data_IF_082872000893
#
_entry.id   IF_082872000893
#
_cell.length_a   1.000
_cell.length_b   1.000
_cell.length_c   1.000
_cell.angle_alpha   90.00
_cell.angle_beta   90.00
_cell.angle_gamma   90.00
#
_symmetry.space_group_name_H-M   'P 1'
#
loop_
_entity.id
_entity.type
_entity.pdbx_description
1 polymer ?
#
# COMPACT_ATOMS: atom_id res chain seq x y z
N UNK A 1 -11.57 2.20 -19.66
CA UNK A 1 -11.27 3.21 -18.31
C UNK A 1 -9.91 2.48 -18.38
N UNK A 2 -9.13 3.87 -18.06
CA UNK A 2 -7.90 3.31 -17.32
C UNK A 2 -7.70 2.67 -16.14
N UNK A 3 -6.35 1.54 -15.87
CA UNK A 3 -6.61 1.00 -14.17
C UNK A 3 -6.35 2.45 -13.14
N UNK A 4 -5.35 3.34 -13.78
CA UNK A 4 -4.94 4.74 -13.19
C UNK A 4 -6.62 5.19 -12.75
N UNK A 5 -7.48 5.49 -13.25
CA UNK A 5 -8.72 5.74 -13.11
C UNK A 5 -9.93 5.37 -12.73
N UNK A 6 -9.94 3.63 -12.70
CA UNK A 6 -10.63 2.98 -12.01
C UNK A 6 -10.22 2.94 -10.42
N UNK A 7 -8.95 3.00 -9.97
CA UNK A 7 -8.07 2.88 -8.93
C UNK A 7 -8.55 4.35 -8.01
N UNK A 8 -8.24 5.07 -9.15
CA UNK A 8 -8.75 6.67 -7.59
C UNK A 8 -10.07 7.15 -7.95
N UNK A 9 -11.09 6.53 -8.46
CA UNK A 9 -12.63 5.94 -8.66
C UNK A 9 -12.79 5.55 -7.73
N UNK A 10 -12.19 4.64 -6.71
CA UNK A 10 -12.62 3.20 -6.17
C UNK A 10 -14.16 2.64 -6.56
N UNK A 11 -13.59 2.38 -8.16
CA UNK A 11 -14.53 1.86 -8.79
C UNK A 11 -14.20 0.07 -8.62
N UNK A 12 -12.67 0.02 -8.22
CA UNK A 12 -12.83 -1.51 -8.09
C UNK A 12 -13.01 -2.22 -7.04
N UNK A 13 -12.98 -3.95 -6.91
CA UNK A 13 -13.89 -4.52 -6.01
C UNK A 13 -12.59 -4.19 -4.62
N UNK A 14 -13.35 -4.75 -3.40
CA UNK A 14 -12.21 -4.24 -2.27
C UNK A 14 -11.32 -5.37 -2.89
N UNK A 15 -11.41 -6.35 -2.53
CA UNK A 15 -10.32 -7.93 -3.14
C UNK A 15 -9.39 -7.46 -3.61
N UNK A 16 -10.00 -6.89 -5.08
CA UNK A 16 -8.85 -6.34 -5.88
C UNK A 16 -8.04 -5.82 -6.15
N UNK A 17 -8.76 -4.36 -5.24
CA UNK A 17 -7.62 -3.41 -4.66
C UNK A 17 -6.62 -3.68 -3.78
N UNK A 18 -7.60 -4.59 -2.82
CA UNK A 18 -6.77 -5.00 -1.76
C UNK A 18 -5.43 -6.10 -2.15
N UNK A 19 -5.82 -7.32 -3.36
CA UNK A 19 -4.88 -8.45 -3.59
C UNK A 19 -3.80 -7.63 -4.74
N UNK A 20 -4.14 -6.19 -5.28
CA UNK A 20 -3.49 -5.94 -6.51
C UNK A 20 -2.21 -4.69 -6.08
N UNK A 21 -3.33 -4.29 -5.01
CA UNK A 21 -2.07 -3.04 -4.57
C UNK A 21 -1.62 -2.93 -3.16
N UNK A 22 -2.09 -3.84 -2.39
CA UNK A 22 -1.25 -4.04 -0.88
C UNK A 22 -0.32 -5.48 -1.09
N UNK A 23 -1.08 -7.16 -1.84
CA UNK A 23 -0.41 -7.45 -1.56
C UNK A 23 0.97 -7.80 -2.18
N UNK A 24 0.53 -7.84 -3.98
CA UNK A 24 1.19 -7.91 -5.37
C UNK A 24 1.88 -7.14 -4.84
N UNK A 25 1.59 -5.11 -5.39
CA UNK A 25 2.22 -4.38 -4.92
C UNK A 25 3.77 -4.47 -3.58
N UNK A 26 3.49 -5.04 -2.66
CA UNK A 26 4.50 -5.16 -1.80
C UNK A 26 5.52 -6.18 -2.01
N UNK A 27 5.33 -7.31 -2.71
CA UNK A 27 5.97 -8.31 -3.42
C UNK A 27 6.39 -7.94 -4.53
N UNK A 28 5.85 -7.06 -5.08
CA UNK A 28 6.59 -6.49 -6.43
C UNK A 28 8.09 -5.77 -5.57
N UNK A 29 7.53 -4.49 -4.49
CA UNK A 29 8.81 -3.75 -4.13
C UNK A 29 9.57 -5.01 -3.45
N UNK A 30 9.37 -5.83 -2.65
CA UNK A 30 10.53 -6.76 -2.39
C UNK A 30 11.19 -7.09 -3.30
N UNK A 31 10.56 -7.55 -4.21
CA UNK A 31 11.39 -8.72 -5.48
C UNK A 31 12.18 -7.70 -6.03
N UNK A 32 11.91 -6.33 -6.24
CA UNK A 32 12.60 -5.48 -7.29
C UNK A 32 13.78 -4.95 -5.56
N UNK A 33 13.32 -4.86 -4.79
CA UNK A 33 14.57 -4.43 -3.73
C UNK A 33 15.46 -5.54 -3.79
N UNK A 34 15.44 -6.88 -3.61
CA UNK A 34 16.13 -7.80 -3.56
C UNK A 34 16.98 -8.39 -4.43
N UNK A 35 16.08 -7.82 -5.87
CA UNK A 35 17.36 -7.80 -7.44
C UNK A 35 17.97 -6.84 -7.63
N UNK A 36 17.88 -5.63 -6.75
CA UNK A 36 18.90 -4.57 -6.64
C UNK A 36 20.21 -5.12 -5.65
N UNK A 37 19.78 -5.78 -4.76
CA UNK A 37 20.91 -6.35 -3.84
C UNK A 37 21.78 -7.19 -4.35
N UNK A 38 20.97 -7.72 -5.38
CA UNK A 38 21.78 -9.06 -5.96
C UNK A 38 22.60 -8.51 -7.29
N UNK A 39 22.32 -7.36 -8.03
CA UNK A 39 22.43 -7.37 -9.37
C UNK A 39 23.49 -5.96 -9.00
N UNK A 40 23.34 -4.84 -7.86
CA UNK A 40 23.71 -3.94 -7.59
C UNK A 40 25.14 -4.28 -6.66
N UNK A 41 26.70 -3.58 -7.09
CA UNK A 41 27.42 -3.86 -5.73
C UNK A 41 27.28 -2.95 -4.68
N UNK A 42 27.72 -3.69 -2.90
CA UNK A 42 27.37 -3.77 -2.15
C UNK A 42 27.85 -1.73 -1.90
N UNK A 43 28.69 -1.32 -2.36
CA UNK A 43 28.82 0.65 -2.16
C UNK A 43 27.72 1.24 -2.72
N UNK A 44 26.95 0.41 -3.82
CA UNK A 44 25.94 1.37 -4.67
C UNK A 44 24.63 0.86 -3.36
N UNK A 45 24.51 0.14 -2.92
CA UNK A 45 23.14 -0.40 -2.31
C UNK A 45 23.51 0.08 -0.70
N UNK A 46 24.60 0.09 -0.31
CA UNK A 46 24.90 0.52 0.89
C UNK A 46 24.73 2.35 1.07
N UNK A 47 24.80 3.00 -0.55
CA UNK A 47 24.81 4.29 -0.14
C UNK A 47 23.68 5.12 -0.02
N UNK A 48 23.39 6.08 1.10
CA UNK A 48 22.86 6.15 1.69
C UNK A 48 21.69 7.01 0.76
N UNK A 49 21.68 7.62 -0.37
CA UNK A 49 20.98 8.05 -1.66
C UNK A 49 20.24 7.37 -2.15
N UNK A 50 20.75 6.06 -2.29
CA UNK A 50 19.74 4.53 -2.84
C UNK A 50 19.33 4.40 -1.53
N UNK A 51 19.31 4.49 -0.66
CA UNK A 51 18.08 4.28 0.97
C UNK A 51 17.35 5.09 0.67
N UNK A 52 17.57 5.98 0.89
CA UNK A 52 16.75 7.51 0.72
C UNK A 52 15.67 7.46 -0.80
N UNK A 53 16.10 7.09 -1.46
CA UNK A 53 15.04 6.96 -2.95
C UNK A 53 14.71 5.64 -2.71
N UNK A 54 14.98 4.64 -2.28
CA UNK A 54 14.33 3.21 -1.95
C UNK A 54 13.12 4.17 -1.20
N UNK A 55 13.32 4.34 0.08
CA UNK A 55 12.19 4.46 1.15
C UNK A 55 11.51 5.31 0.54
N UNK A 56 11.78 6.54 -0.09
CA UNK A 56 10.84 7.25 -1.14
C UNK A 56 9.54 6.89 -1.70
N UNK A 57 10.05 5.78 -2.66
CA UNK A 57 9.51 4.91 -3.35
C UNK A 57 8.40 3.76 -3.29
N UNK A 58 9.10 3.83 -1.99
CA UNK A 58 8.40 2.36 -1.06
C UNK A 58 7.56 3.47 -0.55
N UNK A 59 7.29 4.84 0.45
CA UNK A 59 6.34 5.66 1.11
C UNK A 59 5.13 5.82 -0.48
N UNK A 60 5.87 6.37 -1.43
CA UNK A 60 5.02 6.50 -2.67
C UNK A 60 3.97 5.79 -3.04
N UNK A 61 4.48 4.52 -2.84
CA UNK A 61 3.71 3.04 -3.34
C UNK A 61 2.58 2.81 -2.32
N UNK A 62 2.99 3.14 -0.76
CA UNK A 62 2.30 2.65 0.31
C UNK A 62 1.15 3.45 0.03
N UNK A 63 1.22 4.56 0.23
CA UNK A 63 0.54 6.12 0.10
C UNK A 63 -0.66 5.28 -1.33
N UNK A 64 0.03 4.97 -1.97
CA UNK A 64 -1.07 5.07 -3.10
C UNK A 64 -2.13 3.69 -2.83
N UNK A 65 -1.31 2.76 -2.05
CA UNK A 65 -1.77 1.25 -1.77
C UNK A 65 -2.84 1.56 -0.49
N UNK A 66 -2.98 2.52 0.50
CA UNK A 66 -3.75 2.82 1.16
C UNK A 66 -4.95 3.93 0.60
N UNK A 67 -4.87 4.86 0.01
CA UNK A 67 -5.47 5.64 -0.55
C UNK A 67 -6.85 5.20 -1.74
N UNK A 68 -6.17 4.04 -2.49
CA UNK A 68 -7.03 3.04 -3.31
C UNK A 68 -8.19 2.08 -2.75
N UNK A 69 -7.14 1.41 -1.53
CA UNK A 69 -8.24 0.97 -0.47
C UNK A 69 -9.64 1.27 0.15
N UNK A 70 -8.69 2.54 0.40
CA UNK A 70 -9.41 3.26 1.95
C UNK A 70 -11.01 3.92 1.03
N UNK A 71 -10.23 4.24 -0.40
CA UNK A 71 -11.80 4.85 -0.85
C UNK A 71 -12.55 3.46 -1.86
N UNK A 72 -11.83 2.42 -1.82
CA UNK A 72 -12.96 1.35 -2.05
C UNK A 72 -13.68 0.81 -0.80
N UNK A 73 -13.10 1.11 -0.21
CA UNK A 73 -14.08 0.50 1.72
C UNK A 73 -14.76 1.49 1.57
N UNK A 74 -14.61 2.79 1.71
CA UNK A 74 -15.73 4.19 2.38
C UNK A 74 -16.46 3.78 1.36
N UNK A 75 -16.43 3.51 -0.23
CA UNK A 75 -17.62 2.94 -1.28
C UNK A 75 -18.10 1.55 -0.68
N UNK A 76 -17.52 1.18 -0.82
CA UNK A 76 -18.33 -0.42 -0.24
C UNK A 76 -19.58 -0.09 0.45
N UNK A 77 -18.97 0.67 2.08
CA UNK A 77 -20.01 0.79 3.62
C UNK A 77 -21.12 1.82 2.68
N UNK A 78 -20.88 2.82 2.00
CA UNK A 78 -21.58 3.83 1.75
C UNK A 78 -22.75 3.49 0.75
N UNK A 79 -22.45 2.53 0.00
CA UNK A 79 -23.44 1.70 -0.75
C UNK A 79 -24.55 0.58 -0.10
N UNK A 80 -25.93 1.18 0.12
CA UNK A 80 -26.42 0.56 0.66
C UNK A 80 -27.93 -0.93 -0.31
N UNK A 81 -26.52 -1.09 -1.30
CA UNK A 81 -27.16 -1.71 -2.08
C UNK A 81 -26.48 -3.04 -2.15
N UNK A 82 -25.39 -2.67 -0.67
CA UNK A 82 -24.45 -4.06 -1.46
C UNK A 82 -24.81 -4.84 0.00
N UNK A 83 -24.67 -6.75 0.35
CA UNK A 83 -25.02 -6.97 1.36
C UNK A 83 -24.37 -6.87 2.41
N UNK A 84 -25.45 -7.09 3.86
CA UNK A 84 -24.58 -6.30 5.16
C UNK A 84 -22.47 -6.86 5.27
N UNK A 85 -22.69 -8.42 5.11
CA UNK A 85 -21.10 -8.90 4.46
C UNK A 85 -20.04 -8.19 4.08
N UNK A 86 -20.56 -7.56 2.90
CA UNK A 86 -19.78 -6.74 2.14
C UNK A 86 -19.47 -5.54 2.96
N UNK A 87 -20.27 -4.80 3.66
CA UNK A 87 -20.29 -3.66 4.46
C UNK A 87 -19.27 -4.06 5.74
N UNK A 88 -19.38 -4.94 6.24
CA UNK A 88 -18.78 -5.67 7.11
C UNK A 88 -17.05 -5.86 6.88
N UNK A 89 -17.35 -6.25 5.84
CA UNK A 89 -16.07 -6.31 5.15
C UNK A 89 -14.64 -5.20 4.60
N UNK A 90 -16.00 -4.04 4.26
CA UNK A 90 -15.30 -2.97 3.97
C UNK A 90 -14.44 -2.48 5.17
N UNK A 91 -15.34 -2.09 6.20
CA UNK A 91 -15.19 -1.87 7.41
C UNK A 91 -13.66 -2.50 8.08
N UNK A 92 -13.63 -3.29 8.40
CA UNK A 92 -12.85 -4.59 8.48
C UNK A 92 -11.35 -4.03 7.74
N UNK A 93 -11.54 -3.93 6.17
CA UNK A 93 -10.65 -3.42 5.34
C UNK A 93 -10.13 -1.89 5.85
N UNK A 94 -10.99 -1.10 5.84
CA UNK A 94 -10.44 0.51 6.29
C UNK A 94 -9.97 0.43 7.77
N UNK A 95 -10.16 -0.35 8.86
CA UNK A 95 -9.63 -0.86 9.99
C UNK A 95 -7.61 -0.85 10.00
N UNK A 96 -8.32 -2.05 8.81
CA UNK A 96 -6.82 -2.83 8.82
C UNK A 96 -6.10 -2.33 7.74
N UNK A 97 -6.21 -0.24 6.86
CA UNK A 97 -5.61 0.14 6.58
C UNK A 97 -5.10 1.41 7.39
N UNK A 98 -5.71 1.40 8.92
CA UNK A 98 -5.81 2.30 9.71
C UNK A 98 -4.60 1.79 10.23
N UNK A 99 -4.49 0.57 10.92
CA UNK A 99 -4.08 -0.21 11.92
C UNK A 99 -2.35 -0.24 10.86
N UNK A 100 -2.27 -0.82 9.67
CA UNK A 100 -1.03 -0.81 9.09
C UNK A 100 -0.58 0.56 8.95
N UNK A 101 -1.17 2.00 8.67
CA UNK A 101 -0.71 3.16 8.88
C UNK A 101 0.47 3.83 10.09
N UNK A 102 -0.69 2.92 11.50
CA UNK A 102 -0.52 3.39 12.48
C UNK A 102 1.36 2.98 12.47
N UNK A 103 1.36 1.16 12.46
CA UNK A 103 2.20 0.55 12.77
C UNK A 103 3.70 1.02 11.92
N UNK A 104 3.20 1.52 10.83
CA UNK A 104 4.14 1.75 9.94
C UNK A 104 4.86 3.46 10.46
N UNK A 105 3.87 3.91 10.62
CA UNK A 105 4.46 5.69 11.24
C UNK A 105 4.60 5.24 12.78
N UNK A 106 4.82 4.20 13.57
CA UNK A 106 5.50 4.32 14.76
C UNK A 106 6.90 3.39 14.57
N UNK A 107 6.95 2.36 13.40
CA UNK A 107 8.01 2.15 13.62
C UNK A 107 9.20 3.12 12.74
N UNK A 108 8.66 3.92 11.91
CA UNK A 108 9.61 4.94 11.19
C UNK A 108 10.12 6.38 12.25
N UNK A 109 9.20 6.38 13.58
CA UNK A 109 9.06 7.65 14.26
C UNK A 109 10.83 6.83 15.20
N UNK A 110 10.51 5.66 15.47
CA UNK A 110 11.48 4.68 16.03
C UNK A 110 12.49 4.40 15.43
N UNK A 111 12.64 4.85 13.98
CA UNK A 111 14.33 5.08 13.26
C UNK A 111 14.41 6.05 13.28
N UNK A 112 13.86 7.20 13.24
CA UNK A 112 13.87 8.74 13.20
C UNK A 112 14.53 9.61 14.41
N UNK A 113 13.81 8.73 15.97
CA UNK A 113 14.10 9.32 17.00
C UNK A 113 14.80 8.83 17.82
N UNK A 114 15.72 8.14 17.46
CA UNK A 114 16.62 7.01 18.31
C UNK A 114 18.10 7.08 17.58
#
# INVERSE_FOLDING_TARGET
>A
MSYIGAHWSGRQSLLVSTAVNMVLGYIIVLLIGFGLSIILPDWITEHPVVTIIAAIAFLAWFLWALVGTARCAIRVIRTREKAMWERVAGSVALLGVVAIATITASDASRLLGG
#
